data_IF_756204775010
#
_entry.id   IF_756204775010
#
_cell.length_a   1.000
_cell.length_b   1.000
_cell.length_c   1.000
_cell.angle_alpha   90.00
_cell.angle_beta   90.00
_cell.angle_gamma   90.00
#
_symmetry.space_group_name_H-M   'P 1'
#
loop_
_entity.id
_entity.type
_entity.pdbx_description
1 polymer ?
#
# COMPACT_ATOMS: atom_id res chain seq x y z
N UNK A 1 46.62 18.30 39.77
CA UNK A 1 46.36 18.06 38.34
C UNK A 1 45.03 17.00 37.84
N UNK A 2 44.83 15.79 38.71
CA UNK A 2 44.08 14.95 38.29
C UNK A 2 42.45 15.09 38.25
N UNK A 3 41.67 16.27 39.05
CA UNK A 3 40.39 16.08 38.78
C UNK A 3 40.01 17.04 37.49
N UNK A 4 40.61 17.75 37.04
CA UNK A 4 40.00 17.94 35.79
C UNK A 4 39.86 16.98 34.68
N UNK A 5 40.77 15.91 34.91
CA UNK A 5 41.15 14.68 33.76
C UNK A 5 39.58 13.69 33.96
N UNK A 6 39.09 13.52 35.43
CA UNK A 6 38.19 13.23 35.63
C UNK A 6 37.02 13.42 35.43
N UNK A 7 36.22 15.05 35.59
CA UNK A 7 34.98 15.78 35.11
C UNK A 7 34.98 15.60 33.87
N UNK A 8 36.01 15.59 32.58
CA UNK A 8 36.22 15.69 31.75
C UNK A 8 35.43 14.34 31.14
N UNK A 9 36.01 13.12 32.06
CA UNK A 9 35.42 11.63 31.71
C UNK A 9 33.78 11.27 31.66
N UNK A 10 33.61 11.83 33.22
CA UNK A 10 31.99 12.16 33.27
C UNK A 10 31.47 12.98 32.68
N UNK A 11 31.33 14.17 32.03
CA UNK A 11 30.50 14.61 31.21
C UNK A 11 30.78 14.32 29.55
N UNK A 12 31.73 13.39 29.77
CA UNK A 12 31.71 12.84 28.12
C UNK A 12 30.78 11.66 28.42
N UNK A 13 30.89 10.55 29.10
CA UNK A 13 29.91 9.21 29.48
C UNK A 13 28.32 9.79 29.73
N UNK A 14 28.64 10.98 30.43
CA UNK A 14 27.06 11.53 30.14
C UNK A 14 26.23 12.25 28.74
N UNK A 15 27.26 12.44 28.12
CA UNK A 15 26.60 12.54 26.47
C UNK A 15 26.65 11.51 25.71
N UNK A 16 27.09 10.19 26.06
CA UNK A 16 26.64 8.74 25.35
C UNK A 16 26.02 8.38 25.70
N UNK A 17 24.87 8.45 26.69
CA UNK A 17 24.01 7.63 27.28
C UNK A 17 22.79 8.39 27.68
N UNK A 18 22.50 9.94 27.22
CA UNK A 18 21.50 10.53 26.22
C UNK A 18 20.49 9.21 25.42
N UNK A 19 19.43 9.54 25.81
CA UNK A 19 18.41 8.34 25.15
C UNK A 19 18.95 9.59 23.51
N UNK A 20 19.14 8.93 22.70
CA UNK A 20 19.05 8.93 21.26
C UNK A 20 17.46 9.73 20.78
N UNK A 21 17.53 10.73 20.69
CA UNK A 21 16.07 10.93 19.32
C UNK A 21 16.35 10.29 18.58
N UNK A 22 14.69 10.04 18.18
CA UNK A 22 14.82 9.27 16.68
C UNK A 22 15.14 9.28 15.26
N UNK A 23 15.36 10.74 15.47
CA UNK A 23 16.20 11.60 14.33
C UNK A 23 17.25 11.21 14.53
N UNK A 24 18.10 11.36 15.60
CA UNK A 24 19.66 10.83 15.18
C UNK A 24 19.76 9.42 15.13
N UNK A 25 19.38 8.64 15.25
CA UNK A 25 19.42 7.26 15.24
C UNK A 25 19.40 6.95 13.63
N UNK A 26 18.00 7.75 12.90
CA UNK A 26 18.08 7.53 12.12
C UNK A 26 19.07 8.18 10.46
N UNK A 27 19.72 9.29 11.46
CA UNK A 27 20.46 9.87 10.81
C UNK A 27 21.83 9.12 11.24
N UNK A 28 22.29 8.39 11.73
CA UNK A 28 23.17 7.62 11.91
C UNK A 28 22.94 5.87 11.52
N UNK A 29 22.12 5.62 11.19
CA UNK A 29 21.78 4.51 10.39
C UNK A 29 21.92 4.59 8.91
N UNK A 30 21.76 5.98 8.60
CA UNK A 30 21.92 6.00 6.78
C UNK A 30 21.24 5.39 5.98
N UNK A 31 21.68 5.77 4.80
CA UNK A 31 20.42 5.01 3.45
C UNK A 31 21.40 4.28 2.65
N UNK A 32 21.39 2.66 3.07
CA UNK A 32 21.80 1.17 3.09
C UNK A 32 20.74 0.56 1.94
N UNK A 33 21.43 -0.45 1.60
CA UNK A 33 21.05 -1.44 0.42
C UNK A 33 19.63 -1.33 0.44
N UNK A 34 18.80 -2.32 1.95
CA UNK A 34 18.12 -2.21 2.14
C UNK A 34 17.30 -0.99 1.85
N UNK A 35 17.19 -0.19 1.97
CA UNK A 35 15.89 1.01 1.37
C UNK A 35 15.90 0.90 -0.32
N UNK A 36 17.16 0.70 -0.43
CA UNK A 36 16.82 0.24 -2.21
C UNK A 36 16.32 -1.19 -2.50
N UNK A 37 15.90 -1.79 -1.68
CA UNK A 37 15.30 -2.97 -2.35
C UNK A 37 14.10 -2.83 -1.81
N UNK A 38 13.47 -1.53 -0.47
CA UNK A 38 12.31 -1.82 0.10
C UNK A 38 11.63 -0.85 -0.99
N UNK A 39 12.26 0.38 -2.07
CA UNK A 39 11.83 0.93 -3.00
C UNK A 39 11.38 0.39 -3.87
N UNK A 40 12.70 -0.48 -4.51
CA UNK A 40 12.18 -1.44 -5.25
C UNK A 40 10.69 -2.11 -5.31
N UNK A 41 10.47 -2.58 -4.18
CA UNK A 41 9.63 -3.30 -3.68
C UNK A 41 8.12 -2.82 -4.24
N UNK A 42 8.27 -1.83 -3.46
CA UNK A 42 7.30 -0.97 -3.26
C UNK A 42 6.73 -0.10 -4.78
N UNK A 43 7.98 -0.22 -5.10
CA UNK A 43 6.96 0.68 -6.55
C UNK A 43 7.01 -1.19 -7.83
N UNK A 44 7.32 -1.91 -7.23
CA UNK A 44 6.91 -3.43 -8.34
C UNK A 44 5.27 -3.34 -7.82
N UNK A 45 4.97 -3.29 -5.97
CA UNK A 45 3.88 -3.66 -6.16
C UNK A 45 2.80 -2.30 -6.43
N UNK A 46 3.42 -1.12 -6.36
CA UNK A 46 2.37 0.55 -6.88
C UNK A 46 2.09 -0.01 -8.25
N UNK A 47 3.19 -0.60 -8.92
CA UNK A 47 2.95 -0.58 -10.13
C UNK A 47 1.99 -1.68 -10.48
N UNK A 48 1.52 -2.85 -9.61
CA UNK A 48 1.02 -3.85 -10.11
C UNK A 48 -0.79 -3.10 -9.96
N UNK A 49 -0.63 -2.38 -8.65
CA UNK A 49 -1.90 -1.83 -8.50
C UNK A 49 -2.47 -1.15 -9.76
N UNK A 50 -1.84 -0.05 -9.81
CA UNK A 50 -1.95 0.98 -11.54
C UNK A 50 -2.16 -0.25 -12.37
N UNK A 51 -2.06 -1.04 -12.61
CA UNK A 51 -2.05 -2.32 -13.79
C UNK A 51 -3.51 -2.76 -13.50
N UNK A 52 -3.84 -3.17 -12.69
CA UNK A 52 -5.22 -3.77 -12.43
C UNK A 52 -6.66 -2.62 -12.56
N UNK A 53 -6.33 -1.49 -11.86
CA UNK A 53 -7.67 -0.79 -11.76
C UNK A 53 -7.45 -0.07 -13.52
N UNK A 54 -6.28 0.18 -14.13
CA UNK A 54 -6.81 0.51 -15.73
C UNK A 54 -6.96 -0.56 -16.62
N UNK A 55 -6.57 -1.54 -16.23
CA UNK A 55 -7.23 -2.98 -17.25
C UNK A 55 -8.18 -2.71 -17.58
N UNK A 56 -9.25 -2.15 -16.60
CA UNK A 56 -10.99 -1.99 -16.62
C UNK A 56 -10.92 -1.29 -18.04
N UNK A 57 -10.36 -0.42 -18.42
CA UNK A 57 -10.57 0.40 -19.55
C UNK A 57 -10.18 0.19 -20.93
N UNK A 58 -9.22 -1.14 -20.81
CA UNK A 58 -8.89 -1.64 -22.00
C UNK A 58 -9.95 -2.92 -21.98
N UNK A 59 -10.41 -3.34 -21.06
CA UNK A 59 -11.19 -4.70 -21.34
C UNK A 59 -13.47 -3.70 -21.53
N UNK A 60 -13.55 -2.46 -20.87
CA UNK A 60 -14.63 -2.17 -21.03
C UNK A 60 -15.04 -2.44 -22.83
N UNK A 61 -14.30 -2.07 -23.79
CA UNK A 61 -15.10 -1.93 -25.25
C UNK A 61 -15.56 -3.27 -25.39
N UNK A 62 -14.75 -4.25 -25.25
CA UNK A 62 -15.12 -5.79 -25.30
C UNK A 62 -16.48 -6.44 -24.66
N UNK A 63 -16.20 -6.21 -23.45
CA UNK A 63 -17.49 -6.21 -22.54
C UNK A 63 -18.57 -5.71 -23.15
N UNK A 64 -18.56 -4.20 -23.64
CA UNK A 64 -19.61 -3.78 -23.94
C UNK A 64 -20.38 -4.84 -24.98
N UNK A 65 -19.60 -5.41 -25.98
CA UNK A 65 -20.57 -6.37 -26.80
C UNK A 65 -20.99 -8.10 -26.74
N UNK A 66 -20.30 -7.84 -25.41
CA UNK A 66 -20.65 -9.22 -25.14
C UNK A 66 -21.90 -9.03 -23.70
N UNK A 67 -21.20 -8.41 -22.81
CA UNK A 67 -22.99 -7.64 -22.20
C UNK A 67 -24.27 -7.00 -22.24
N UNK A 68 -23.84 -6.39 -23.29
CA UNK A 68 -24.86 -5.36 -24.38
C UNK A 68 -25.06 -4.08 -22.80
N UNK A 69 -23.32 -3.62 -22.60
CA UNK A 69 -23.06 -2.95 -21.38
C UNK A 69 -24.31 -0.97 -22.01
N UNK A 70 -25.18 -0.26 -21.20
CA UNK A 70 -25.24 1.10 -21.36
C UNK A 70 -24.04 1.93 -20.97
N UNK A 71 -23.71 2.99 -21.46
CA UNK A 71 -22.77 3.87 -21.11
C UNK A 71 -22.68 4.49 -19.48
N UNK A 72 -24.02 4.14 -19.40
CA UNK A 72 -24.34 4.40 -17.35
C UNK A 72 -23.75 3.53 -16.71
N UNK A 73 -23.51 2.56 -17.65
CA UNK A 73 -23.24 0.92 -16.73
C UNK A 73 -21.48 0.40 -16.09
N UNK A 74 -20.96 1.80 -17.87
CA UNK A 74 -19.76 1.58 -17.75
C UNK A 74 -19.25 2.46 -17.18
N UNK A 75 -19.58 3.80 -16.65
CA UNK A 75 -19.34 5.18 -15.81
C UNK A 75 -19.51 4.80 -14.30
N UNK A 76 -20.78 3.62 -13.99
CA UNK A 76 -21.25 2.44 -12.72
C UNK A 76 -19.89 1.94 -12.41
N UNK A 77 -19.42 1.12 -13.73
CA UNK A 77 -18.28 0.36 -12.96
C UNK A 77 -16.78 1.01 -12.94
N UNK A 78 -16.57 2.16 -13.36
CA UNK A 78 -15.22 3.31 -12.70
C UNK A 78 -15.40 3.01 -11.34
N UNK A 79 -17.07 4.22 -11.38
CA UNK A 79 -17.09 4.58 -10.02
C UNK A 79 -17.29 3.50 -8.50
N UNK A 80 -17.89 2.68 -9.03
CA UNK A 80 -17.67 1.52 -8.04
C UNK A 80 -15.96 1.17 -7.53
N UNK A 81 -14.97 1.16 -8.39
CA UNK A 81 -13.75 0.81 -8.10
C UNK A 81 -13.31 1.99 -7.05
N UNK A 82 -13.15 3.02 -7.76
CA UNK A 82 -13.14 4.07 -6.46
C UNK A 82 -13.68 4.58 -5.62
N UNK A 83 -15.37 3.78 -5.61
CA UNK A 83 -15.81 4.27 -4.44
C UNK A 83 -14.80 3.15 -3.53
N UNK A 84 -14.94 1.95 -3.68
CA UNK A 84 -14.24 0.55 -3.17
C UNK A 84 -13.26 1.89 -2.35
N UNK A 85 -11.91 1.97 -3.11
CA UNK A 85 -10.96 2.48 -2.84
C UNK A 85 -10.69 3.52 -1.89
N UNK A 86 -11.97 4.39 -1.84
CA UNK A 86 -12.26 5.62 -1.17
C UNK A 86 -12.73 4.97 0.47
N UNK A 87 -13.66 4.27 0.16
CA UNK A 87 -13.74 3.62 1.62
C UNK A 87 -13.05 2.69 2.24
N UNK A 88 -12.44 2.16 1.71
CA UNK A 88 -11.09 0.85 1.89
C UNK A 88 -9.89 1.74 2.89
N UNK A 89 -9.46 2.91 2.62
CA UNK A 89 -8.64 3.78 2.67
C UNK A 89 -8.56 3.98 4.54
N UNK A 90 -9.56 4.32 4.96
CA UNK A 90 -9.78 4.54 6.56
C UNK A 90 -9.14 3.11 6.96
N UNK A 91 -9.46 2.10 6.76
CA UNK A 91 -10.00 0.97 6.88
C UNK A 91 -8.39 0.69 7.61
N UNK A 92 -7.88 0.37 5.76
CA UNK A 92 -6.76 -0.04 5.74
C UNK A 92 -5.54 0.52 6.60
N UNK A 93 -6.02 2.13 6.30
CA UNK A 93 -4.77 2.76 6.84
C UNK A 93 -4.56 2.83 8.46
N UNK A 94 -6.00 2.63 8.83
CA UNK A 94 -5.64 2.19 10.63
C UNK A 94 -5.26 0.69 11.25
N UNK A 95 -5.31 -0.43 10.02
CA UNK A 95 -4.89 -1.36 10.02
C UNK A 95 -3.14 -1.18 9.97
N UNK A 96 -2.96 -0.43 9.07
CA UNK A 96 -1.43 -0.27 8.57
C UNK A 96 -0.36 0.02 10.24
N UNK A 97 -1.45 0.78 10.72
CA UNK A 97 -0.65 1.72 11.58
C UNK A 97 -0.19 0.63 12.93
N UNK A 98 -1.66 -0.40 13.61
CA UNK A 98 -2.15 -1.04 14.43
C UNK A 98 -1.03 -2.19 14.25
N UNK A 99 -1.05 -3.10 13.12
CA UNK A 99 -0.62 -4.44 13.14
C UNK A 99 0.92 -4.26 11.95
N UNK A 100 1.26 -3.38 11.51
CA UNK A 100 2.71 -3.16 11.16
C UNK A 100 2.30 -3.11 9.33
N UNK A 101 2.82 -2.06 8.71
CA UNK A 101 3.19 -1.82 7.59
C UNK A 101 2.96 -3.24 6.45
N UNK A 102 4.12 -3.60 7.06
CA UNK A 102 5.06 -4.95 5.88
C UNK A 102 3.65 -5.73 5.93
N UNK A 103 3.37 -6.21 6.99
CA UNK A 103 2.09 -7.24 7.04
C UNK A 103 1.03 -6.94 6.47
N UNK A 104 0.12 -5.89 6.76
CA UNK A 104 -0.39 -4.98 5.79
C UNK A 104 -0.46 -4.82 4.20
N UNK A 105 0.44 -4.28 3.60
CA UNK A 105 1.06 -4.51 2.26
C UNK A 105 0.97 -6.03 1.76
N UNK A 106 1.56 -6.82 2.35
CA UNK A 106 1.04 -8.37 1.82
C UNK A 106 -0.46 -8.60 1.62
N UNK A 107 -1.10 -8.86 2.70
CA UNK A 107 -2.73 -9.38 2.88
C UNK A 107 -3.14 -8.60 1.94
N UNK A 108 -3.06 -7.08 2.10
CA UNK A 108 -3.87 -5.97 0.45
C UNK A 108 -3.54 -6.84 -0.83
N UNK A 109 -2.34 -7.24 -1.07
CA UNK A 109 -2.03 -7.81 -2.47
C UNK A 109 -2.37 -9.10 -2.31
N UNK A 110 -2.64 -9.54 -1.15
CA UNK A 110 -2.88 -10.74 -1.90
C UNK A 110 -4.55 -10.81 -1.87
N UNK A 111 -5.40 -10.62 -1.35
CA UNK A 111 -6.87 -10.21 -1.44
C UNK A 111 -7.31 -9.21 -2.63
N UNK A 112 -6.42 -8.32 -2.72
CA UNK A 112 -6.56 -7.80 -4.43
C UNK A 112 -6.15 -9.10 -5.81
N UNK A 113 -5.02 -9.39 -5.27
CA UNK A 113 -4.79 -10.52 -6.68
C UNK A 113 -6.14 -11.92 -6.72
N UNK A 114 -6.33 -11.99 -5.27
CA UNK A 114 -7.56 -12.88 -5.10
C UNK A 114 -9.14 -12.47 -5.71
N UNK A 115 -9.24 -11.11 -5.42
CA UNK A 115 -10.18 -10.21 -6.01
C UNK A 115 -10.32 -10.29 -7.87
N UNK A 116 -8.90 -9.81 -7.94
CA UNK A 116 -8.59 -9.49 -9.46
C UNK A 116 -8.73 -11.19 -10.07
N UNK A 117 -8.56 -12.20 -9.57
CA UNK A 117 -8.65 -13.62 -10.58
C UNK A 117 -10.51 -13.73 -10.38
N UNK A 118 -10.99 -13.59 -9.25
CA UNK A 118 -12.54 -13.97 -9.04
C UNK A 118 -13.58 -12.55 -10.02
N UNK A 119 -12.94 -11.56 -10.72
CA UNK A 119 -13.40 -11.31 -11.52
C UNK A 119 -13.26 -11.39 -12.76
N UNK A 120 -11.98 -11.96 -12.94
CA UNK A 120 -11.94 -12.59 -14.57
C UNK A 120 -12.28 -14.01 -14.53
N UNK A 121 -13.18 -14.31 -13.77
CA UNK A 121 -14.46 -15.70 -13.59
C UNK A 121 -16.21 -15.19 -13.70
N UNK A 122 -16.06 -13.50 -13.73
CA UNK A 122 -17.35 -13.27 -13.71
C UNK A 122 -18.08 -12.53 -14.88
N UNK A 123 -19.22 -13.53 -15.03
CA UNK A 123 -19.63 -14.01 -16.41
C UNK A 123 -21.12 -12.63 -16.45
N UNK A 124 -21.20 -12.13 -15.15
CA UNK A 124 -22.61 -11.58 -15.28
C UNK A 124 -22.39 -10.07 -14.77
N UNK A 125 -22.70 -8.88 -14.97
CA UNK A 125 -22.61 -7.44 -15.01
C UNK A 125 -22.65 -7.34 -13.45
N UNK A 126 -23.63 -7.87 -12.46
CA UNK A 126 -24.12 -7.95 -11.16
C UNK A 126 -22.71 -8.66 -10.27
N UNK A 127 -22.09 -9.49 -10.87
CA UNK A 127 -21.11 -10.46 -10.37
C UNK A 127 -19.95 -9.03 -10.46
N UNK A 128 -19.28 -8.76 -11.82
CA UNK A 128 -18.57 -7.83 -12.20
C UNK A 128 -18.08 -7.04 -11.28
N UNK A 129 -19.22 -6.07 -10.90
CA UNK A 129 -19.43 -5.05 -9.91
C UNK A 129 -19.41 -5.02 -8.75
N UNK A 130 -19.71 -6.04 -8.03
CA UNK A 130 -19.62 -6.48 -6.76
C UNK A 130 -17.53 -6.97 -6.59
N UNK A 131 -17.15 -7.60 -7.21
CA UNK A 131 -15.83 -8.11 -7.49
C UNK A 131 -14.92 -7.02 -7.57
N UNK A 132 -15.52 -5.98 -8.65
CA UNK A 132 -14.71 -4.64 -8.88
C UNK A 132 -14.68 -3.36 -7.63
N UNK A 133 -15.63 -3.85 -6.66
CA UNK A 133 -16.24 -2.77 -5.50
C UNK A 133 -14.90 -3.67 -4.39
N UNK A 134 -14.65 -5.13 -4.31
CA UNK A 134 -14.17 -5.91 -3.60
C UNK A 134 -12.71 -5.45 -3.74
N UNK A 135 -12.56 -5.80 -5.34
CA UNK A 135 -11.35 -5.28 -5.86
C UNK A 135 -10.41 -4.25 -5.23
N UNK A 136 -11.54 -2.55 -5.24
CA UNK A 136 -11.07 -2.00 -4.90
C UNK A 136 -11.25 -1.82 -3.18
N UNK A 137 -12.42 -2.40 -2.63
CA UNK A 137 -11.54 -2.39 -1.32
C UNK A 137 -10.38 -2.87 -0.45
N UNK A 138 -9.87 -3.85 -1.63
CA UNK A 138 -8.75 -4.79 -1.21
C UNK A 138 -7.10 -3.72 -1.05
#
# INVERSE_FOLDING_TARGET
MNENVTDNRITKNKDLLKPANFEEAIESAGFGLFNFILILITILCSTANIFSSTSISYILPIAECDLKLTLLNKGALNAVTYAGMITSAIVWGYLADTQGRKKILVIGCLADAISSACCSLSQNFQMLIVFKFIEGFA
#
